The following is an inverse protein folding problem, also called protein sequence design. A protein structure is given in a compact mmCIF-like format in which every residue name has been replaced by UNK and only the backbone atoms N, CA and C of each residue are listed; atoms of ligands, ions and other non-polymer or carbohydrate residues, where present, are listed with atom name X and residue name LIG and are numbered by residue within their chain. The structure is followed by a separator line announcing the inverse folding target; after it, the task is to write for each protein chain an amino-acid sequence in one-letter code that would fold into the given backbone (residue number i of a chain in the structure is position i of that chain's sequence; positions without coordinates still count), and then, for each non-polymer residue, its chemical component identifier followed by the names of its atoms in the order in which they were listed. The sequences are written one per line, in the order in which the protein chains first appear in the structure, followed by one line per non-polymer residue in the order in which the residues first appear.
data_IF_066006231389
#
_entry.id   IF_066006231389
#
_cell.length_a   1.000
_cell.length_b   1.000
_cell.length_c   1.000
_cell.angle_alpha   90.00
_cell.angle_beta   90.00
_cell.angle_gamma   90.00
#
_symmetry.space_group_name_H-M   'P 1'
#
loop_
_entity.id
_entity.type
_entity.pdbx_description
1 polymer ?
#
# COMPACT_ATOMS: atom_id res chain seq x y z
N UNK A 1 62.03 -3.95 5.99
CA UNK A 1 60.96 -4.01 6.25
C UNK A 1 59.78 -4.01 5.41
N UNK A 2 59.08 -5.13 5.57
CA UNK A 2 58.34 -5.69 4.88
C UNK A 2 57.08 -4.81 4.61
N UNK A 3 56.66 -4.33 3.59
CA UNK A 3 55.35 -3.39 2.94
C UNK A 3 54.36 -4.46 3.13
N UNK A 4 53.26 -5.20 3.62
CA UNK A 4 51.95 -5.64 3.44
C UNK A 4 51.22 -4.68 2.62
N UNK A 5 50.97 -4.98 1.65
CA UNK A 5 49.60 -4.00 0.63
C UNK A 5 48.51 -4.57 1.46
N UNK A 6 48.01 -4.36 1.97
CA UNK A 6 46.24 -4.65 2.38
C UNK A 6 45.30 -3.82 0.93
N UNK A 7 45.01 -5.20 -0.11
CA UNK A 7 43.79 -4.95 -0.42
C UNK A 7 42.60 -5.07 -0.22
N UNK A 8 41.89 -3.68 -0.70
CA UNK A 8 40.31 -3.38 -0.06
C UNK A 8 39.15 -4.10 -1.24
N UNK A 9 38.88 -5.10 -0.69
CA UNK A 9 37.97 -5.70 -2.00
C UNK A 9 36.63 -4.87 -1.38
N UNK A 10 36.09 -4.31 -2.56
CA UNK A 10 35.13 -4.01 -2.45
C UNK A 10 33.54 -4.47 -2.69
N UNK A 11 32.88 -5.38 -2.10
CA UNK A 11 32.29 -6.00 -1.85
C UNK A 11 30.85 -5.16 -2.07
N UNK A 12 30.16 -5.49 -3.27
CA UNK A 12 29.05 -4.88 -3.66
C UNK A 12 27.92 -6.01 -3.14
N UNK A 13 27.29 -5.95 -2.07
CA UNK A 13 26.57 -6.94 -1.81
C UNK A 13 25.25 -6.38 -2.82
N UNK A 14 24.54 -7.47 -3.70
CA UNK A 14 23.45 -7.10 -3.84
C UNK A 14 22.39 -8.77 -3.59
N UNK A 15 21.71 -7.22 -2.69
CA UNK A 15 20.74 -8.08 -2.05
C UNK A 15 19.31 -7.48 -2.07
N UNK A 16 19.62 -6.96 -3.69
CA UNK A 16 18.50 -6.26 -4.15
C UNK A 16 17.08 -7.24 -5.17
N UNK A 17 17.44 -8.00 -5.67
CA UNK A 17 16.89 -8.93 -6.57
C UNK A 17 15.87 -10.17 -6.27
N UNK A 18 16.40 -10.73 -4.85
CA UNK A 18 15.32 -11.99 -4.23
C UNK A 18 13.97 -10.93 -3.65
N UNK A 19 13.64 -9.74 -3.31
CA UNK A 19 12.67 -9.54 -3.04
C UNK A 19 11.65 -9.06 -4.36
N UNK A 20 11.78 -8.96 -5.63
CA UNK A 20 11.32 -9.21 -6.67
C UNK A 20 10.67 -10.56 -7.17
N UNK A 21 11.49 -11.67 -6.62
CA UNK A 21 11.46 -12.94 -6.96
C UNK A 21 10.21 -13.77 -6.34
N UNK A 22 9.70 -13.12 -5.27
CA UNK A 22 8.71 -13.94 -4.46
C UNK A 22 7.28 -13.50 -4.70
N UNK A 23 7.46 -12.09 -6.09
CA UNK A 23 6.30 -11.89 -6.74
C UNK A 23 5.72 -12.50 -7.55
N UNK A 24 6.31 -13.12 -8.54
CA UNK A 24 6.59 -14.17 -9.75
C UNK A 24 6.29 -15.42 -9.87
N UNK A 25 5.23 -16.15 -9.31
CA UNK A 25 4.65 -16.95 -10.08
C UNK A 25 3.34 -16.77 -10.89
N UNK A 26 2.78 -16.40 -11.89
CA UNK A 26 1.93 -16.81 -13.27
C UNK A 26 2.44 -15.54 -14.10
N UNK A 27 2.03 -16.22 -15.15
CA UNK A 27 3.00 -15.86 -16.38
C UNK A 27 2.22 -14.40 -16.66
N UNK A 28 3.00 -12.68 -16.84
CA UNK A 28 2.68 -11.71 -17.39
C UNK A 28 2.59 -10.20 -16.16
N UNK A 29 3.58 -9.53 -15.95
CA UNK A 29 4.19 -8.41 -15.24
C UNK A 29 4.07 -8.70 -13.20
N UNK A 30 5.10 -8.58 -12.94
CA UNK A 30 4.92 -8.44 -10.97
C UNK A 30 3.70 -7.12 -10.56
N UNK A 31 2.65 -8.01 -10.27
CA UNK A 31 1.75 -7.04 -10.14
C UNK A 31 2.39 -5.64 -9.23
N UNK A 32 2.10 -4.42 -9.29
CA UNK A 32 2.99 -3.18 -8.97
C UNK A 32 1.60 -2.34 -7.86
N UNK A 33 1.43 -2.43 -6.98
CA UNK A 33 1.14 -0.90 -6.15
C UNK A 33 1.45 0.04 -6.48
N UNK A 34 2.64 0.47 -7.26
CA UNK A 34 3.06 2.21 -7.56
C UNK A 34 1.97 2.54 -8.32
N UNK A 35 2.29 3.97 -8.28
CA UNK A 35 0.98 4.44 -9.12
C UNK A 35 -0.23 5.35 -8.51
N UNK A 36 -1.12 5.91 -9.23
CA UNK A 36 -2.43 6.45 -8.74
C UNK A 36 -4.12 5.11 -8.52
N UNK A 37 -4.53 5.09 -7.46
CA UNK A 37 -5.72 4.28 -7.33
C UNK A 37 -6.53 5.07 -6.59
N UNK A 38 -7.57 4.58 -7.59
CA UNK A 38 -8.96 5.42 -7.14
C UNK A 38 -9.68 4.94 -6.55
N UNK A 39 -10.53 5.36 -5.06
CA UNK A 39 -11.40 4.77 -4.34
C UNK A 39 -12.90 4.24 -5.10
N UNK A 40 -13.03 3.10 -5.73
CA UNK A 40 -14.08 2.73 -6.71
C UNK A 40 -15.50 2.56 -5.83
N UNK A 41 -15.48 2.24 -4.23
CA UNK A 41 -16.62 1.93 -3.33
C UNK A 41 -15.64 1.50 -2.05
N UNK A 42 -16.41 1.81 -1.02
CA UNK A 42 -15.99 1.62 0.03
C UNK A 42 -17.69 1.08 0.86
N UNK A 43 -17.19 -0.19 1.42
CA UNK A 43 -18.93 -0.62 2.04
C UNK A 43 -18.47 -0.76 3.94
N UNK A 44 -19.09 -0.49 4.85
CA UNK A 44 -20.25 0.07 4.69
C UNK A 44 -20.52 1.19 4.23
N UNK A 45 -19.50 2.50 4.63
CA UNK A 45 -19.53 3.74 4.95
C UNK A 45 -20.10 4.30 3.45
N UNK A 46 -19.69 3.93 2.41
CA UNK A 46 -19.90 4.53 1.10
C UNK A 46 -19.65 6.21 1.30
N UNK A 47 -18.73 6.47 1.50
CA UNK A 47 -17.77 8.13 1.53
C UNK A 47 -16.57 8.06 0.87
N UNK A 48 -15.95 9.28 0.66
CA UNK A 48 -14.75 9.48 0.02
C UNK A 48 -14.72 8.60 -1.57
N UNK A 49 -15.81 8.15 -2.06
CA UNK A 49 -15.83 7.34 -3.10
C UNK A 49 -15.28 8.56 -4.40
N UNK A 50 -14.51 8.28 -5.11
CA UNK A 50 -13.49 9.15 -6.42
C UNK A 50 -12.34 9.69 -5.43
N UNK A 51 -12.27 9.36 -4.23
CA UNK A 51 -10.48 9.75 -3.99
C UNK A 51 -9.44 9.37 -4.32
N UNK A 52 -8.20 9.63 -5.18
CA UNK A 52 -6.98 9.54 -5.19
C UNK A 52 -6.31 9.22 -4.51
N UNK A 53 -5.58 7.72 -4.12
CA UNK A 53 -4.05 8.33 -3.62
C UNK A 53 -3.10 7.63 -4.40
N UNK A 54 -1.43 8.26 -4.42
CA UNK A 54 -0.75 7.73 -5.02
C UNK A 54 0.12 7.35 -4.41
N UNK A 55 0.73 5.87 -4.57
CA UNK A 55 1.79 5.14 -4.04
C UNK A 55 3.31 4.94 -4.81
N UNK A 56 4.27 5.27 -3.68
CA UNK A 56 5.14 5.92 -4.25
C UNK A 56 6.12 4.53 -3.99
N UNK A 57 7.07 4.06 -4.95
CA UNK A 57 7.77 2.78 -4.82
C UNK A 57 8.55 2.65 -4.06
N UNK A 58 9.04 3.90 -3.07
CA UNK A 58 10.09 4.13 -1.74
C UNK A 58 9.74 4.03 -0.38
N UNK A 59 8.23 4.55 -0.17
CA UNK A 59 7.18 5.08 0.89
C UNK A 59 6.55 4.37 1.97
N UNK A 60 6.74 3.11 1.28
CA UNK A 60 5.15 2.16 1.79
C UNK A 60 4.30 2.62 2.35
N UNK A 61 3.68 3.82 1.08
CA UNK A 61 2.10 4.70 1.98
C UNK A 61 1.33 4.73 0.98
N UNK A 62 0.40 4.88 0.47
CA UNK A 62 -0.24 5.98 -0.39
C UNK A 62 -1.41 6.97 0.47
N UNK A 63 -0.40 8.24 -0.25
CA UNK A 63 -0.98 9.29 0.14
C UNK A 63 -1.94 10.15 -0.58
N UNK A 64 -3.00 10.51 -0.58
CA UNK A 64 -4.45 11.32 -0.72
C UNK A 64 -3.91 12.48 -2.18
N UNK A 65 -3.86 12.13 -2.81
CA UNK A 65 -3.72 13.37 -4.31
C UNK A 65 -4.82 14.13 -4.56
N UNK A 66 -6.13 13.32 -4.75
CA UNK A 66 -7.21 13.89 -4.67
C UNK A 66 -8.36 13.56 -3.68
N UNK A 67 -9.04 14.36 -3.44
CA UNK A 67 -10.00 14.22 -1.70
C UNK A 67 -11.20 14.19 -2.72
N UNK A 68 -12.00 13.32 -2.29
CA UNK A 68 -13.71 13.03 -2.95
C UNK A 68 -14.22 13.24 -1.78
N UNK A 69 -15.71 13.35 -1.90
CA UNK A 69 -16.41 14.20 -0.63
C UNK A 69 -16.17 13.89 0.93
N UNK A 70 -15.78 14.39 1.21
CA UNK A 70 -14.71 13.93 2.47
C UNK A 70 -15.76 14.34 4.05
N UNK A 71 -16.81 13.53 4.23
CA UNK A 71 -17.33 13.54 5.42
C UNK A 71 -15.98 12.82 6.71
N UNK A 72 -15.10 12.33 6.37
CA UNK A 72 -14.35 12.18 7.41
C UNK A 72 -13.26 13.39 7.43
N UNK A 73 -12.26 12.79 8.41
CA UNK A 73 -10.83 14.65 8.39
C UNK A 73 -10.30 14.42 7.54
N UNK A 74 -10.19 13.71 6.15
CA UNK A 74 -8.93 13.99 5.77
C UNK A 74 -8.34 15.49 5.17
N UNK A 75 -7.16 15.21 4.48
CA UNK A 75 -7.05 16.31 3.48
C UNK A 75 -5.98 16.07 2.68
N UNK A 76 -5.91 16.91 1.32
CA UNK A 76 -4.89 16.02 0.60
C UNK A 76 -3.65 16.31 0.92
N UNK A 77 -2.37 15.08 0.66
CA UNK A 77 -1.37 15.14 1.58
C UNK A 77 -1.49 13.83 2.66
N UNK A 78 -2.50 13.92 3.29
CA UNK A 78 -3.00 12.62 4.16
C UNK A 78 -2.11 11.37 3.88
N UNK A 79 -2.01 10.86 4.77
CA UNK A 79 -1.48 9.25 4.66
C UNK A 79 -2.82 8.53 4.94
N UNK A 80 -3.53 7.74 3.85
CA UNK A 80 -4.30 6.50 3.62
C UNK A 80 -4.42 5.55 4.16
N UNK A 81 -3.32 5.31 3.34
CA UNK A 81 -2.50 3.64 3.30
C UNK A 81 -0.98 3.69 4.02
N UNK A 82 -0.96 3.18 5.02
CA UNK A 82 0.19 3.18 5.85
C UNK A 82 1.10 2.14 5.95
N UNK A 83 2.35 1.48 6.34
CA UNK A 83 2.78 0.53 5.88
C UNK A 83 2.69 -0.85 5.27
N UNK A 84 3.06 -0.35 4.17
CA UNK A 84 2.77 -1.69 3.08
C UNK A 84 3.53 -2.24 3.43
N UNK A 85 3.19 -3.64 3.28
CA UNK A 85 4.33 -4.70 3.10
C UNK A 85 3.61 -5.86 2.51
N UNK A 86 4.58 -6.59 1.79
CA UNK A 86 4.60 -7.67 0.98
C UNK A 86 4.62 -9.39 1.61
N UNK A 87 3.43 -9.94 1.67
CA UNK A 87 3.55 -11.34 2.05
C UNK A 87 4.32 -11.82 1.60
N UNK A 88 4.63 -13.27 2.20
CA UNK A 88 5.57 -14.18 1.95
C UNK A 88 5.35 -15.02 0.60
N UNK A 89 3.36 -15.17 -0.09
CA UNK A 89 2.88 -15.38 -1.06
C UNK A 89 3.07 -14.51 -2.18
N UNK A 90 3.56 -13.46 -1.96
CA UNK A 90 3.72 -12.42 -2.93
C UNK A 90 2.21 -11.37 -2.78
N UNK A 91 1.50 -11.37 -2.51
CA UNK A 91 0.20 -10.56 -1.68
C UNK A 91 0.76 -9.70 -0.85
N UNK A 92 -0.53 -8.57 -0.48
CA UNK A 92 -0.02 -6.97 0.07
C UNK A 92 -0.81 -7.01 1.18
N UNK A 93 0.01 -6.82 2.43
CA UNK A 93 -0.85 -6.24 3.85
C UNK A 93 -1.19 -4.68 3.79
N UNK A 94 -1.42 -4.09 4.58
CA UNK A 94 -1.44 -2.53 5.35
C UNK A 94 -1.53 -2.94 6.74
N UNK A 95 -0.38 -2.61 7.66
CA UNK A 95 -0.66 -2.42 8.49
C UNK A 95 -1.70 -1.48 9.11
N UNK A 96 -1.73 -0.44 8.79
CA UNK A 96 -2.57 0.83 9.16
C UNK A 96 -3.16 1.73 8.21
N UNK A 97 -4.31 0.97 7.72
CA UNK A 97 -5.43 1.09 6.70
C UNK A 97 -5.98 2.39 8.33
N UNK A 98 -6.26 3.72 7.53
CA UNK A 98 -7.24 4.50 8.42
C UNK A 98 -8.53 4.32 8.08
N UNK A 99 -9.38 4.06 8.45
CA UNK A 99 -10.85 3.59 8.40
C UNK A 99 -11.51 4.74 8.56
N UNK A 100 -11.36 5.54 10.23
CA UNK A 100 -12.11 6.43 10.08
C UNK A 100 -11.48 7.38 10.71
N UNK A 101 -11.94 8.97 10.74
CA UNK A 101 -11.22 10.04 11.02
C UNK A 101 -12.59 11.01 11.41
N UNK A 102 -13.42 10.55 12.67
CA UNK A 102 -14.58 11.42 13.31
C UNK A 102 -14.23 12.17 14.34
N UNK A 103 -14.24 13.44 14.79
CA UNK A 103 -14.34 14.18 15.89
C UNK A 103 -12.20 14.34 16.53
N UNK A 104 -11.84 14.05 15.76
CA UNK A 104 -10.47 13.76 15.43
C UNK A 104 -9.79 12.90 16.21
N UNK A 105 -10.53 11.45 16.39
CA UNK A 105 -10.07 10.10 16.55
C UNK A 105 -9.68 9.46 15.17
N UNK A 106 -8.62 9.35 15.18
CA UNK A 106 -7.58 8.49 14.03
C UNK A 106 -7.95 6.93 14.64
N UNK A 107 -8.86 5.85 13.63
CA UNK A 107 -9.01 4.61 13.72
C UNK A 107 -7.87 3.84 12.20
N UNK A 108 -6.98 3.16 13.59
CA UNK A 108 -6.06 2.51 11.95
C UNK A 108 -6.22 1.06 12.35
N UNK A 109 -6.52 0.19 11.27
CA UNK A 109 -6.60 -1.62 11.45
C UNK A 109 -5.77 -2.12 10.41
N UNK A 110 -5.33 -2.95 10.74
CA UNK A 110 -4.94 -3.93 9.44
C UNK A 110 -5.91 -4.33 8.24
N UNK A 111 -5.34 -4.08 6.87
CA UNK A 111 -5.92 -4.80 5.88
C UNK A 111 -5.54 -5.58 5.03
N UNK A 112 -5.81 -6.50 4.39
CA UNK A 112 -5.50 -7.38 3.50
C UNK A 112 -5.33 -6.86 2.07
N UNK A 113 -4.58 -6.47 1.26
CA UNK A 113 -5.18 -6.55 -0.15
C UNK A 113 -4.66 -7.54 -0.98
N UNK A 114 -6.29 -7.72 -1.16
CA UNK A 114 -6.51 -8.47 -2.50
C UNK A 114 -6.30 -7.95 -3.69
N UNK A 115 -5.25 -8.46 -4.94
CA UNK A 115 -5.37 -8.41 -5.44
C UNK A 115 -6.16 -8.67 -6.77
N UNK A 116 -6.99 -8.42 -7.77
CA UNK A 116 -7.58 -9.00 -8.59
C UNK A 116 -7.24 -8.93 -9.75
N UNK A 117 -6.97 -7.82 -10.16
CA UNK A 117 -5.73 -7.79 -11.33
C UNK A 117 -4.95 -6.67 -11.15
N UNK A 118 -4.56 -6.27 -12.37
CA UNK A 118 -3.35 -4.94 -12.45
C UNK A 118 -3.44 -3.55 -12.45
N UNK A 119 -5.15 -3.68 -12.38
CA UNK A 119 -5.82 -2.50 -12.56
C UNK A 119 -7.10 -2.10 -11.25
N UNK A 120 -7.38 -3.59 -10.14
CA UNK A 120 -8.22 -3.57 -9.61
C UNK A 120 -7.46 -4.20 -7.98
N UNK A 121 -7.79 -3.79 -7.07
CA UNK A 121 -7.08 -4.29 -5.61
C UNK A 121 -8.59 -4.33 -4.79
N UNK A 122 -8.94 -4.51 -4.07
CA UNK A 122 -9.48 -5.01 -2.88
C UNK A 122 -8.86 -4.91 -1.49
N UNK A 123 -9.63 -4.23 -0.54
CA UNK A 123 -8.83 -4.14 0.84
C UNK A 123 -10.31 -4.52 1.53
N UNK A 124 -9.24 -5.82 2.71
CA UNK A 124 -10.44 -6.35 2.96
C UNK A 124 -9.68 -5.69 5.10
N UNK A 125 -10.64 -5.19 5.80
CA UNK A 125 -10.33 -5.23 6.91
C UNK A 125 -11.38 -5.18 8.02
N UNK A 126 -11.39 -5.20 9.42
CA UNK A 126 -12.02 -5.21 10.75
C UNK A 126 -11.92 -4.00 11.10
N UNK A 127 -13.30 -3.30 11.96
CA UNK A 127 -13.12 -2.48 12.58
C UNK A 127 -12.93 -2.61 14.00
N UNK A 128 -12.59 -2.13 15.15
CA UNK A 128 -12.37 -2.38 16.62
C UNK A 128 -13.70 -2.79 16.65
N UNK A 129 -15.14 -2.31 16.10
CA UNK A 129 -16.26 -2.90 16.62
C UNK A 129 -16.22 -4.53 15.80
N UNK A 130 -15.54 -5.04 14.99
CA UNK A 130 -15.30 -6.20 14.52
C UNK A 130 -16.31 -5.99 13.22
N UNK A 131 -16.60 -5.50 12.65
CA UNK A 131 -17.67 -4.95 11.41
C UNK A 131 -16.57 -4.84 10.43
N UNK A 132 -17.02 -6.21 9.38
CA UNK A 132 -16.02 -5.87 8.24
C UNK A 132 -16.06 -4.67 7.31
N UNK A 133 -14.91 -4.44 6.65
CA UNK A 133 -15.01 -3.35 5.84
C UNK A 133 -14.41 -3.47 4.45
N UNK A 134 -14.67 -3.43 3.29
CA UNK A 134 -14.15 -3.96 2.05
C UNK A 134 -14.04 -2.70 1.09
N UNK A 135 -13.14 -2.24 0.68
CA UNK A 135 -12.78 -1.24 -0.29
C UNK A 135 -12.29 -1.61 -1.60
N UNK A 136 -13.04 -0.84 -2.71
CA UNK A 136 -12.64 -1.32 -3.68
C UNK A 136 -12.39 -0.43 -4.52
N UNK A 137 -10.55 -0.66 -4.75
CA UNK A 137 -10.00 0.58 -5.39
C UNK A 137 -9.39 0.13 -7.50
N UNK A 138 -9.65 1.19 -7.91
CA UNK A 138 -8.60 1.14 -9.48
C UNK A 138 -7.88 1.94 -9.92
N UNK A 139 -7.15 1.57 -10.59
CA UNK A 139 -5.93 1.98 -11.21
C UNK A 139 -6.35 3.25 -11.92
N UNK A 140 -5.85 5.00 -11.78
CA UNK A 140 -5.87 5.74 -12.47
C UNK A 140 -5.26 5.57 -13.87
N UNK A 141 -5.84 6.02 -14.54
CA UNK A 141 -5.40 5.76 -16.61
C UNK A 141 -4.91 6.93 -17.01
#
# INVERSE_FOLDING_TARGET
MKTVLLSFIVLFIFSGCDTLQNASNSTGSVFTLNGQWKLSSNLPENTLVGTVVTVTPFRSEGKITLLANNTQCYREGDVKWKDVVTDKAGGFMLNNLLMTCTGGTVNYVPAAIKVVNNNEIRLIGRSTAGVEHTEVWTRVK
#
